data_IF_302792955613
#
_entry.id   IF_302792955613
#
_cell.length_a   1.000
_cell.length_b   1.000
_cell.length_c   1.000
_cell.angle_alpha   90.00
_cell.angle_beta   90.00
_cell.angle_gamma   90.00
#
_symmetry.space_group_name_H-M   'P 1'
#
loop_
_entity.id
_entity.type
_entity.pdbx_description
1 polymer ?
#
# COMPACT_ATOMS: atom_id res chain seq x y z
N UNK A 1 -19.86 16.60 31.75
CA UNK A 1 -20.80 14.98 31.63
C UNK A 1 -19.78 14.51 32.86
N UNK A 2 -21.34 14.26 33.83
CA UNK A 2 -20.90 13.43 35.47
C UNK A 2 -20.27 12.44 35.16
N UNK A 3 -19.75 11.75 36.35
CA UNK A 3 -18.76 10.54 37.18
C UNK A 3 -19.69 9.26 36.16
N UNK A 4 -20.97 9.48 36.74
CA UNK A 4 -21.74 8.34 36.62
C UNK A 4 -22.35 8.27 35.14
N UNK A 5 -22.55 8.73 34.59
CA UNK A 5 -22.64 9.20 32.73
C UNK A 5 -21.68 8.35 31.98
N UNK A 6 -20.28 9.22 32.21
CA UNK A 6 -19.14 8.48 31.73
C UNK A 6 -18.92 7.07 32.16
N UNK A 7 -19.57 6.14 33.77
CA UNK A 7 -19.31 5.05 33.57
C UNK A 7 -20.63 4.38 33.22
N UNK A 8 -21.86 4.94 32.91
CA UNK A 8 -22.64 4.03 32.50
C UNK A 8 -22.26 4.06 30.91
N UNK A 9 -22.31 5.01 30.26
CA UNK A 9 -21.48 4.62 28.66
C UNK A 9 -20.45 4.06 28.62
N UNK A 10 -19.34 3.80 29.62
CA UNK A 10 -18.38 2.94 29.55
C UNK A 10 -18.46 1.59 29.49
N UNK A 11 -19.77 1.40 30.22
CA UNK A 11 -20.43 -0.11 30.46
C UNK A 11 -21.42 -0.16 29.42
N UNK A 12 -22.25 0.41 28.37
CA UNK A 12 -22.50 0.33 27.47
C UNK A 12 -21.65 0.55 26.19
N UNK A 13 -20.44 0.65 25.84
CA UNK A 13 -19.76 0.43 25.14
C UNK A 13 -18.98 -1.19 25.06
N UNK A 14 -19.00 -1.72 26.31
CA UNK A 14 -18.09 -3.00 26.70
C UNK A 14 -19.46 -4.09 26.24
N UNK A 15 -20.69 -4.02 26.86
CA UNK A 15 -21.81 -4.93 26.57
C UNK A 15 -22.80 -4.93 25.33
N UNK A 16 -22.70 -3.62 24.43
CA UNK A 16 -23.24 -3.40 23.73
C UNK A 16 -22.26 -3.43 22.16
N UNK A 17 -21.33 -3.18 22.58
CA UNK A 17 -20.16 -2.28 21.19
C UNK A 17 -18.96 -3.32 20.79
N UNK A 18 -18.65 -3.77 22.21
CA UNK A 18 -17.50 -4.51 22.49
C UNK A 18 -16.38 -3.76 22.16
N UNK A 19 -16.29 -2.89 22.52
CA UNK A 19 -15.56 -1.57 22.23
C UNK A 19 -14.70 -0.85 23.32
N UNK A 20 -13.75 -2.22 23.71
CA UNK A 20 -13.26 -2.22 25.00
C UNK A 20 -11.95 -1.19 25.18
N UNK A 21 -11.71 -0.01 23.78
CA UNK A 21 -10.39 0.74 24.03
C UNK A 21 -11.12 2.24 24.42
N UNK A 22 -12.79 2.51 23.91
CA UNK A 22 -13.66 3.70 24.04
C UNK A 22 -13.80 3.44 25.75
N UNK A 23 -14.53 2.04 26.08
CA UNK A 23 -14.98 1.83 27.14
C UNK A 23 -14.12 2.40 28.17
N UNK A 24 -12.56 1.62 27.90
CA UNK A 24 -11.06 1.67 28.92
C UNK A 24 -11.04 3.33 29.03
N UNK A 25 -11.02 4.22 28.15
CA UNK A 25 -11.00 5.67 28.25
C UNK A 25 -12.19 6.54 29.09
N UNK A 26 -13.42 6.10 28.86
CA UNK A 26 -14.74 6.55 29.58
C UNK A 26 -14.64 6.07 31.02
N UNK A 27 -14.09 5.05 31.43
CA UNK A 27 -14.34 4.44 32.80
C UNK A 27 -12.77 4.96 33.67
N UNK A 28 -11.97 5.65 32.75
CA UNK A 28 -10.36 6.33 33.36
C UNK A 28 -11.50 8.03 34.05
N UNK A 29 -11.63 8.02 32.79
CA UNK A 29 -12.03 9.48 33.08
C UNK A 29 -13.19 9.64 34.76
N UNK A 30 -13.80 8.74 34.45
CA UNK A 30 -14.92 8.23 35.40
C UNK A 30 -14.37 8.25 36.84
N UNK A 31 -13.38 7.27 36.70
CA UNK A 31 -12.13 7.40 38.00
C UNK A 31 -11.75 9.06 38.38
N UNK A 32 -11.27 9.51 37.81
CA UNK A 32 -11.18 11.04 38.11
C UNK A 32 -11.48 11.75 38.50
N UNK A 33 -12.86 11.99 38.24
CA UNK A 33 -14.05 12.53 38.97
C UNK A 33 -14.27 11.56 40.02
N UNK A 34 -14.70 10.43 40.00
CA UNK A 34 -14.31 9.40 41.23
C UNK A 34 -13.75 8.10 41.58
N UNK A 35 -12.27 8.58 41.92
CA UNK A 35 -11.76 7.48 42.36
C UNK A 35 -11.70 6.40 42.97
N UNK A 36 -13.37 6.77 44.40
CA UNK A 36 -13.61 5.17 44.84
C UNK A 36 -14.77 4.41 44.46
N UNK A 37 -14.83 4.90 43.51
CA UNK A 37 -15.98 3.74 42.38
C UNK A 37 -15.17 2.59 42.05
N UNK A 38 -16.05 1.14 42.79
CA UNK A 38 -15.34 0.00 42.88
C UNK A 38 -15.76 -0.67 41.07
N UNK A 39 -17.07 0.14 41.24
CA UNK A 39 -17.45 -1.02 40.42
C UNK A 39 -16.63 -0.34 38.79
N UNK A 40 -16.18 0.51 38.72
CA UNK A 40 -15.12 1.32 37.51
C UNK A 40 -13.81 0.73 37.57
N UNK A 41 -13.27 0.50 38.70
CA UNK A 41 -11.91 -0.30 38.89
C UNK A 41 -12.31 -1.72 38.51
N UNK A 42 -13.68 -2.56 38.51
CA UNK A 42 -13.94 -3.99 38.01
C UNK A 42 -14.55 -4.00 36.72
N UNK A 43 -14.79 -3.25 36.04
CA UNK A 43 -15.24 -2.94 34.64
C UNK A 43 -14.09 -2.81 33.84
N UNK A 44 -12.89 -2.10 34.56
CA UNK A 44 -11.67 -1.78 33.48
C UNK A 44 -11.28 -3.04 33.36
N UNK A 45 -10.87 -4.19 34.45
CA UNK A 45 -10.70 -5.52 34.16
C UNK A 45 -11.33 -5.98 32.99
N UNK A 46 -12.13 -5.88 32.22
CA UNK A 46 -12.48 -6.36 31.06
C UNK A 46 -12.02 -5.55 29.66
N UNK A 47 -11.49 -4.27 29.85
CA UNK A 47 -11.02 -3.58 28.80
C UNK A 47 -9.22 -4.09 28.64
N UNK A 48 -8.76 -5.26 29.66
CA UNK A 48 -7.36 -5.28 29.38
C UNK A 48 -7.34 -7.24 29.23
N UNK A 49 -6.08 -7.73 28.03
CA UNK A 49 -6.07 -8.86 28.30
C UNK A 49 -5.50 -9.71 29.53
N UNK A 50 -4.36 -8.68 29.67
CA UNK A 50 -3.45 -8.94 30.96
C UNK A 50 -3.60 -9.43 32.15
N UNK A 51 -2.95 -10.57 32.17
CA UNK A 51 -3.50 -10.74 34.15
C UNK A 51 -3.25 -9.88 34.90
N UNK A 52 -1.59 -9.72 34.73
CA UNK A 52 -1.40 -8.37 35.50
C UNK A 52 -1.97 -7.23 35.69
N UNK A 53 -2.06 -6.83 34.90
CA UNK A 53 -2.97 -5.80 34.75
C UNK A 53 -4.57 -5.51 35.51
N UNK A 54 -5.65 -6.60 35.13
CA UNK A 54 -6.39 -7.35 35.86
C UNK A 54 -6.32 -7.35 37.57
N UNK A 55 -5.21 -7.96 38.02
CA UNK A 55 -4.66 -7.82 39.51
C UNK A 55 -4.49 -6.34 39.58
N UNK A 56 -3.81 -5.97 39.12
CA UNK A 56 -3.64 -4.33 39.75
C UNK A 56 -4.62 -4.09 39.43
N UNK A 57 -5.71 -3.55 38.54
CA UNK A 57 -7.47 -2.99 39.24
C UNK A 57 -8.20 -3.64 40.15
N UNK A 58 -8.13 -4.49 40.29
CA UNK A 58 -8.95 -5.63 41.07
C UNK A 58 -8.01 -5.08 42.46
N UNK A 59 -7.01 -5.21 42.85
CA UNK A 59 -5.74 -4.48 44.11
C UNK A 59 -6.45 -3.09 44.40
N UNK A 60 -6.64 -2.32 43.53
CA UNK A 60 -6.96 -0.98 43.76
C UNK A 60 -8.36 -0.75 44.19
N UNK A 61 -9.45 -1.72 43.87
CA UNK A 61 -10.90 -2.15 44.37
C UNK A 61 -10.44 -2.11 45.84
N UNK A 62 -9.78 -3.54 45.65
CA UNK A 62 -9.88 -3.93 47.37
C UNK A 62 -9.17 -3.32 48.49
N UNK A 63 -8.44 -2.26 47.77
CA UNK A 63 -7.74 -1.04 48.46
C UNK A 63 -8.87 0.11 49.22
N UNK A 64 -10.02 0.39 47.98
CA UNK A 64 -11.11 0.84 48.69
C UNK A 64 -11.88 -0.03 49.25
N UNK A 65 -12.23 -0.90 49.04
CA UNK A 65 -13.52 -1.99 49.81
C UNK A 65 -13.13 -2.98 49.92
N UNK A 66 -12.10 -3.80 51.31
CA UNK A 66 -11.41 -4.91 51.62
C UNK A 66 -12.23 -6.33 51.51
N UNK A 67 -13.61 -5.80 51.77
CA UNK A 67 -14.85 -6.48 52.27
C UNK A 67 -15.61 -6.55 50.75
N UNK A 68 -15.11 -6.22 49.61
CA UNK A 68 -16.33 -6.19 48.65
C UNK A 68 -16.03 -7.64 47.74
N UNK A 69 -17.11 -8.43 48.07
CA UNK A 69 -17.25 -9.90 47.94
C UNK A 69 -17.20 -10.24 45.95
N UNK A 70 -17.05 -9.46 45.40
CA UNK A 70 -16.92 -9.90 43.60
C UNK A 70 -15.89 -9.50 43.57
N UNK A 71 -14.73 -8.59 44.40
CA UNK A 71 -13.23 -8.14 44.20
C UNK A 71 -12.55 -9.21 44.44
N UNK A 72 -13.08 -9.58 45.69
CA UNK A 72 -12.41 -10.96 46.46
C UNK A 72 -12.56 -12.14 45.52
N UNK A 73 -13.74 -12.47 45.34
CA UNK A 73 -13.96 -13.30 44.32
C UNK A 73 -12.69 -13.74 42.76
N UNK A 74 -13.27 -12.39 42.34
CA UNK A 74 -12.35 -12.21 40.72
C UNK A 74 -10.45 -12.42 42.01
N UNK A 75 -9.94 -11.52 42.54
CA UNK A 75 -8.67 -11.89 42.77
C UNK A 75 -8.34 -12.90 43.20
N UNK A 76 -9.07 -13.95 43.84
CA UNK A 76 -9.02 -15.54 44.43
C UNK A 76 -8.91 -15.96 42.93
N UNK A 77 -9.88 -16.15 42.00
CA UNK A 77 -9.68 -16.28 40.45
C UNK A 77 -8.24 -16.40 39.69
N UNK A 78 -7.96 -14.83 39.99
CA UNK A 78 -6.91 -14.36 39.21
C UNK A 78 -5.55 -15.18 39.66
N UNK A 79 -5.11 -14.81 41.51
CA UNK A 79 -4.35 -15.73 42.23
C UNK A 79 -3.84 -16.95 42.53
N UNK A 80 -5.43 -17.48 41.86
CA UNK A 80 -5.43 -19.03 42.19
C UNK A 80 -4.92 -19.64 40.53
N UNK A 81 -5.19 -18.68 39.41
CA UNK A 81 -4.47 -19.35 38.08
C UNK A 81 -2.98 -18.83 37.90
N UNK A 82 -2.29 -18.33 39.31
CA UNK A 82 -1.03 -18.28 39.88
C UNK A 82 -0.57 -18.75 40.65
N UNK A 83 -1.41 -19.63 41.50
CA UNK A 83 -1.40 -20.07 42.69
C UNK A 83 -1.59 -21.73 42.85
N UNK A 84 -0.95 -22.68 42.21
CA UNK A 84 -0.73 -24.27 42.29
C UNK A 84 0.53 -24.64 42.46
N UNK A 85 1.70 -25.42 43.56
CA UNK A 85 2.22 -25.99 43.13
C UNK A 85 1.98 -27.60 43.35
N UNK A 86 2.52 -28.12 42.58
CA UNK A 86 1.99 -29.65 43.21
C UNK A 86 3.46 -30.26 44.59
N UNK A 87 2.21 -30.77 45.67
CA UNK A 87 3.17 -31.16 46.97
C UNK A 87 2.44 -32.94 46.81
N UNK A 88 3.25 -33.93 46.85
CA UNK A 88 3.11 -35.41 48.12
C UNK A 88 4.34 -35.65 47.64
N UNK A 89 5.53 -35.38 48.83
CA UNK A 89 5.65 -36.84 49.22
C UNK A 89 7.01 -37.00 49.48
N UNK A 90 7.92 -36.82 50.68
CA UNK A 90 9.54 -37.16 50.67
C UNK A 90 9.32 -38.66 51.46
N UNK A 91 10.03 -39.60 51.86
CA UNK A 91 11.89 -39.19 51.67
C UNK A 91 12.92 -39.84 51.62
N UNK A 92 14.10 -39.35 51.94
CA UNK A 92 15.51 -39.93 51.91
C UNK A 92 16.22 -40.19 50.85
N UNK A 93 17.13 -39.25 50.32
CA UNK A 93 19.03 -39.89 50.80
C UNK A 93 19.85 -38.45 50.36
N UNK A 94 20.45 -38.08 51.69
CA UNK A 94 21.71 -37.84 51.76
C UNK A 94 22.34 -37.27 50.37
N UNK A 95 22.81 -36.38 51.02
CA UNK A 95 24.32 -35.39 50.46
C UNK A 95 25.19 -35.02 49.73
N UNK A 96 25.30 -34.31 48.87
CA UNK A 96 26.51 -33.95 48.59
C UNK A 96 25.87 -31.73 48.53
N UNK A 97 26.74 -31.30 49.07
CA UNK A 97 27.15 -29.79 48.78
C UNK A 97 26.74 -28.70 47.58
N UNK A 98 25.98 -28.24 47.76
CA UNK A 98 25.92 -26.94 46.92
C UNK A 98 24.90 -25.91 47.52
N UNK A 99 24.99 -25.57 48.52
CA UNK A 99 24.71 -24.38 49.12
C UNK A 99 25.02 -22.93 48.20
N UNK A 100 24.62 -22.00 47.37
CA UNK A 100 25.22 -20.62 47.23
C UNK A 100 25.00 -19.62 48.49
N UNK A 101 25.86 -19.30 49.04
CA UNK A 101 26.04 -18.27 49.63
C UNK A 101 25.39 -17.03 49.54
N UNK A 102 25.14 -16.26 50.97
CA UNK A 102 24.10 -15.26 49.97
C UNK A 102 24.70 -13.95 49.35
N UNK A 103 26.19 -14.37 47.96
CA UNK A 103 26.88 -13.43 47.60
C UNK A 103 27.44 -13.89 46.31
N UNK A 104 26.61 -13.54 45.09
CA UNK A 104 26.50 -13.68 43.83
C UNK A 104 25.80 -13.04 42.89
N UNK A 105 25.59 -11.82 43.12
CA UNK A 105 25.28 -11.10 41.88
C UNK A 105 26.32 -10.89 40.92
N UNK A 106 25.82 -12.09 39.87
CA UNK A 106 26.40 -11.80 38.26
C UNK A 106 27.22 -10.74 37.99
N UNK A 107 28.61 -11.01 38.23
CA UNK A 107 29.64 -10.07 37.85
C UNK A 107 29.79 -10.11 35.93
N UNK A 108 30.62 -9.14 35.04
CA UNK A 108 30.64 -9.24 34.05
C UNK A 108 31.35 -10.46 33.71
N UNK A 109 32.01 -11.36 34.11
CA UNK A 109 32.42 -12.67 34.00
C UNK A 109 31.22 -13.80 33.86
N UNK A 110 30.27 -13.48 34.91
CA UNK A 110 28.98 -14.17 35.20
C UNK A 110 28.33 -14.29 33.74
N UNK A 111 28.17 -13.08 33.79
CA UNK A 111 27.03 -12.69 32.62
C UNK A 111 27.47 -13.15 31.14
N UNK A 112 29.29 -13.13 31.00
CA UNK A 112 30.06 -13.56 29.63
C UNK A 112 29.58 -15.21 29.30
N UNK A 113 29.77 -15.67 30.95
CA UNK A 113 29.33 -17.40 31.04
C UNK A 113 28.02 -17.66 30.60
N UNK A 114 26.89 -17.01 31.07
CA UNK A 114 25.52 -17.03 30.79
C UNK A 114 25.23 -17.06 29.09
N UNK A 115 25.94 -16.24 28.91
CA UNK A 115 25.52 -15.74 27.40
C UNK A 115 26.49 -16.39 26.44
N UNK A 116 27.81 -17.11 27.09
CA UNK A 116 28.40 -17.82 26.39
C UNK A 116 27.39 -19.26 26.00
N UNK A 117 26.63 -19.66 27.50
CA UNK A 117 26.17 -21.44 27.86
C UNK A 117 24.93 -21.26 26.59
N UNK A 118 23.81 -19.95 25.98
CA UNK A 118 23.36 -19.75 25.24
C UNK A 118 23.14 -20.16 23.83
N UNK A 119 24.84 -20.07 23.47
CA UNK A 119 24.90 -20.62 21.97
C UNK A 119 25.63 -22.21 22.37
N UNK A 120 25.29 -22.92 23.12
CA UNK A 120 26.54 -24.07 23.22
C UNK A 120 24.83 -25.17 22.91
N UNK A 121 23.82 -25.04 23.19
CA UNK A 121 22.99 -26.09 23.39
C UNK A 121 22.06 -25.81 22.24
N UNK A 122 21.01 -27.05 21.50
CA UNK A 122 20.89 -27.44 20.52
C UNK A 122 20.23 -26.48 19.87
N UNK A 123 19.75 -26.46 18.64
CA UNK A 123 19.39 -25.71 17.24
C UNK A 123 18.38 -24.29 18.46
N UNK A 124 18.68 -22.93 18.44
CA UNK A 124 18.71 -22.86 19.36
C UNK A 124 17.28 -22.12 19.37
N UNK A 125 15.63 -21.84 20.07
CA UNK A 125 14.41 -22.01 19.84
C UNK A 125 14.26 -20.09 19.36
N UNK A 126 13.87 -19.83 18.82
CA UNK A 126 13.37 -18.63 17.85
C UNK A 126 12.11 -18.14 18.01
N UNK A 127 11.49 -16.60 18.13
CA UNK A 127 10.23 -16.55 17.70
C UNK A 127 9.35 -17.40 16.82
N UNK A 128 9.81 -17.79 15.77
CA UNK A 128 9.57 -18.86 15.22
C UNK A 128 8.97 -20.40 15.39
N UNK A 129 9.50 -20.82 16.47
CA UNK A 129 9.18 -21.71 17.11
C UNK A 129 8.36 -22.00 18.51
N UNK A 130 7.53 -22.79 18.04
CA UNK A 130 6.55 -22.63 19.15
C UNK A 130 7.21 -23.25 20.48
N UNK A 131 7.14 -22.60 21.41
CA UNK A 131 7.61 -23.04 22.82
C UNK A 131 6.24 -24.05 23.64
N UNK A 132 6.99 -25.04 24.33
CA UNK A 132 6.21 -25.73 25.22
C UNK A 132 5.30 -25.41 26.11
N UNK A 133 4.44 -25.90 26.91
CA UNK A 133 3.61 -25.56 27.84
C UNK A 133 4.82 -24.96 29.01
N UNK A 134 5.83 -25.43 29.39
CA UNK A 134 6.46 -25.84 30.59
C UNK A 134 7.71 -24.66 30.31
N UNK A 135 8.31 -24.88 28.98
CA UNK A 135 9.53 -23.36 28.73
C UNK A 135 8.53 -22.10 28.56
N UNK A 136 7.00 -22.15 28.17
CA UNK A 136 6.72 -20.44 28.25
C UNK A 136 6.47 -20.17 29.63
N UNK A 137 5.80 -21.11 30.86
CA UNK A 137 5.99 -21.06 32.02
C UNK A 137 6.98 -20.63 32.76
N UNK A 138 8.62 -21.20 32.36
CA UNK A 138 9.74 -20.68 32.48
C UNK A 138 9.79 -19.58 31.82
N UNK A 139 9.70 -19.28 31.08
CA UNK A 139 9.89 -17.76 30.67
C UNK A 139 8.79 -16.86 31.43
N UNK A 140 7.87 -16.95 31.49
CA UNK A 140 6.97 -16.30 32.63
C UNK A 140 7.80 -15.99 33.67
N UNK A 141 8.17 -17.29 34.55
CA UNK A 141 8.39 -17.35 35.78
C UNK A 141 9.97 -15.92 35.91
N UNK A 142 10.79 -16.37 35.04
CA UNK A 142 12.03 -15.38 34.91
C UNK A 142 11.73 -13.93 34.80
N UNK A 143 10.78 -13.90 33.72
CA UNK A 143 10.43 -12.36 33.37
C UNK A 143 10.13 -11.70 34.88
N UNK A 144 8.73 -12.45 35.34
CA UNK A 144 8.36 -11.73 36.30
C UNK A 144 9.48 -11.64 38.00
N UNK A 145 10.32 -12.82 37.70
CA UNK A 145 11.89 -12.61 38.82
C UNK A 145 12.43 -11.20 38.56
N UNK A 146 12.58 -10.82 37.20
CA UNK A 146 13.30 -9.76 36.56
C UNK A 146 12.52 -8.33 36.84
N UNK A 147 11.67 -8.74 36.53
CA UNK A 147 10.80 -7.50 37.08
C UNK A 147 11.08 -7.30 38.74
N UNK A 148 10.70 -8.12 39.66
CA UNK A 148 10.74 -8.17 40.90
C UNK A 148 12.18 -7.72 41.52
N UNK A 149 13.17 -7.97 40.40
CA UNK A 149 14.78 -7.35 40.72
C UNK A 149 14.65 -6.18 40.48
N UNK A 150 14.20 -5.65 39.21
CA UNK A 150 14.00 -3.75 39.15
C UNK A 150 13.64 -3.42 39.77
N UNK A 151 12.56 -4.17 40.39
CA UNK A 151 11.32 -3.24 41.68
C UNK A 151 12.21 -3.13 43.20
N UNK A 152 13.23 -4.26 43.35
CA UNK A 152 14.09 -4.26 44.29
C UNK A 152 15.42 -3.46 44.45
N UNK A 153 15.40 -2.51 42.94
CA UNK A 153 16.88 -2.24 42.70
C UNK A 153 18.24 -2.58 41.89
N UNK A 154 17.78 -3.92 42.14
CA UNK A 154 18.84 -5.06 42.15
C UNK A 154 18.92 -5.47 40.66
N UNK A 155 19.40 -4.82 39.43
CA UNK A 155 19.78 -4.79 38.06
C UNK A 155 20.71 -5.96 37.64
N UNK A 156 21.44 -6.25 38.32
CA UNK A 156 22.26 -7.57 38.02
C UNK A 156 21.31 -8.77 38.59
N UNK A 157 20.95 -8.88 39.08
CA UNK A 157 19.66 -10.04 39.29
C UNK A 157 18.55 -9.83 38.02
N UNK A 158 18.57 -8.57 37.67
CA UNK A 158 17.35 -8.78 36.51
C UNK A 158 17.86 -8.92 35.26
N UNK A 159 19.42 -8.66 34.81
CA UNK A 159 19.83 -8.76 33.54
C UNK A 159 20.14 -10.37 33.78
N UNK A 160 20.73 -11.01 34.40
CA UNK A 160 20.86 -12.47 34.96
C UNK A 160 19.54 -13.52 34.51
N UNK A 161 18.06 -13.11 34.77
CA UNK A 161 16.74 -13.75 34.65
C UNK A 161 16.78 -13.00 33.26
N UNK A 162 16.79 -12.00 32.55
CA UNK A 162 16.58 -11.91 31.32
C UNK A 162 17.04 -13.02 30.36
N UNK A 163 18.86 -13.44 30.96
CA UNK A 163 19.58 -13.59 30.05
C UNK A 163 19.27 -15.48 29.76
N UNK A 164 18.32 -15.55 31.43
CA UNK A 164 17.53 -17.43 31.25
C UNK A 164 16.18 -17.08 30.33
N UNK A 165 15.96 -15.97 30.11
CA UNK A 165 14.79 -16.43 29.29
C UNK A 165 15.57 -16.69 27.58
N UNK A 166 16.78 -15.69 27.66
CA UNK A 166 17.65 -16.15 26.27
C UNK A 166 17.95 -17.39 26.27
N UNK A 167 18.52 -18.03 27.16
CA UNK A 167 18.74 -19.38 26.99
C UNK A 167 17.65 -20.32 26.74
N UNK A 168 16.62 -19.93 27.02
CA UNK A 168 15.02 -20.70 26.38
C UNK A 168 14.74 -20.24 25.02
N UNK A 169 14.81 -19.11 25.02
CA UNK A 169 14.28 -18.20 23.44
C UNK A 169 15.08 -17.34 23.05
N UNK A 170 15.98 -17.47 22.20
CA UNK A 170 17.20 -16.88 21.77
C UNK A 170 17.04 -15.31 21.15
N UNK A 171 15.98 -15.02 21.02
CA UNK A 171 15.71 -13.83 20.37
C UNK A 171 14.08 -13.73 20.91
N UNK A 172 13.90 -13.90 21.90
CA UNK A 172 12.94 -13.11 23.16
C UNK A 172 12.88 -11.58 22.92
N UNK A 173 11.90 -10.94 22.17
CA UNK A 173 11.85 -9.33 22.38
C UNK A 173 11.87 -9.04 23.55
N UNK A 174 11.63 -9.27 24.77
CA UNK A 174 11.48 -8.14 25.86
C UNK A 174 13.20 -8.77 26.45
N UNK A 175 13.71 -9.71 26.55
CA UNK A 175 14.72 -10.34 27.20
C UNK A 175 16.16 -9.57 26.26
N UNK A 176 15.93 -9.76 25.39
CA UNK A 176 16.98 -9.29 24.08
C UNK A 176 16.86 -7.39 24.55
N UNK A 177 15.66 -6.97 24.42
CA UNK A 177 15.43 -5.63 24.71
C UNK A 177 15.99 -4.86 25.90
N UNK A 178 15.77 -5.40 26.73
CA UNK A 178 15.92 -5.35 28.49
C UNK A 178 17.48 -5.71 28.29
N UNK A 179 17.63 -6.70 28.19
CA UNK A 179 19.34 -6.98 28.66
C UNK A 179 20.15 -6.57 28.24
N UNK A 180 20.02 -6.27 26.88
CA UNK A 180 21.34 -5.70 25.50
C UNK A 180 21.40 -4.00 25.99
N UNK A 181 19.92 -3.39 26.35
CA UNK A 181 20.31 -2.12 26.84
C UNK A 181 21.03 -1.70 27.81
N UNK A 182 20.69 -3.11 29.26
CA UNK A 182 20.49 -2.69 30.30
C UNK A 182 22.84 -3.18 30.78
N UNK A 183 23.06 -3.83 29.51
CA UNK A 183 24.34 -4.35 29.34
C UNK A 183 25.39 -2.90 29.20
N UNK A 184 24.51 -2.07 27.83
CA UNK A 184 25.38 -1.54 26.97
C UNK A 184 25.74 0.19 28.01
N UNK A 185 24.43 0.28 28.67
CA UNK A 185 24.35 1.68 29.43
C UNK A 185 24.97 1.81 30.43
N UNK A 186 25.77 0.26 31.08
CA UNK A 186 27.03 -0.07 31.86
C UNK A 186 28.12 -0.07 31.28
N UNK A 187 28.82 0.45 29.89
CA UNK A 187 29.17 -0.23 28.97
C UNK A 187 30.40 -1.89 29.04
N UNK A 188 28.98 -2.47 29.36
CA UNK A 188 29.21 -4.07 28.63
C UNK A 188 28.87 -3.94 27.44
N UNK A 189 29.29 -3.16 26.56
CA UNK A 189 29.26 -3.02 24.83
C UNK A 189 29.58 -4.66 24.08
N UNK A 190 30.22 -5.29 24.74
CA UNK A 190 30.66 -6.26 24.10
C UNK A 190 29.76 -7.60 24.53
N UNK A 191 29.19 -7.65 25.78
CA UNK A 191 28.11 -8.39 26.15
C UNK A 191 26.62 -8.01 25.35
N UNK A 192 26.81 -7.00 25.48
CA UNK A 192 25.28 -6.61 24.65
C UNK A 192 24.93 -6.85 22.75
N UNK A 193 26.26 -6.71 22.87
CA UNK A 193 26.52 -7.07 21.12
C UNK A 193 26.67 -8.76 20.98
N UNK A 194 26.90 -9.65 22.00
CA UNK A 194 26.91 -10.88 21.92
C UNK A 194 25.46 -11.44 21.93
N UNK A 195 24.97 -10.55 22.86
CA UNK A 195 23.52 -11.20 22.65
C UNK A 195 22.49 -10.94 21.44
N UNK A 196 23.11 -9.89 20.61
CA UNK A 196 22.31 -9.43 19.73
C UNK A 196 22.88 -10.68 18.16
N UNK A 197 24.46 -10.93 18.55
CA UNK A 197 24.90 -11.52 17.51
C UNK A 197 24.63 -12.93 17.74
N UNK A 198 23.90 -13.71 18.82
CA UNK A 198 23.70 -14.55 19.03
C UNK A 198 22.31 -15.01 18.62
N UNK A 199 21.18 -13.68 18.13
CA UNK A 199 20.21 -13.81 17.79
C UNK A 199 20.10 -13.53 16.12
N UNK A 200 20.63 -13.14 15.72
CA UNK A 200 21.24 -13.27 14.34
C UNK A 200 21.99 -14.15 13.97
N UNK A 201 22.98 -14.94 14.79
CA UNK A 201 23.14 -16.49 14.36
C UNK A 201 22.44 -17.68 14.09
N UNK A 202 21.18 -17.69 15.16
CA UNK A 202 19.78 -18.23 15.13
C UNK A 202 18.89 -17.80 13.97
N UNK A 203 19.40 -16.87 13.36
CA UNK A 203 18.86 -16.00 12.17
C UNK A 203 17.22 -16.02 11.98
N UNK A 204 16.80 -14.82 13.49
CA UNK A 204 15.70 -14.15 13.65
C UNK A 204 15.34 -13.40 13.11
N UNK A 205 14.00 -13.47 13.12
CA UNK A 205 13.13 -12.79 12.35
C UNK A 205 12.21 -11.53 12.97
N UNK A 206 12.82 -11.40 14.42
CA UNK A 206 12.27 -10.43 15.40
C UNK A 206 12.73 -9.34 14.80
N UNK A 207 11.78 -8.20 14.57
CA UNK A 207 11.78 -6.60 14.55
C UNK A 207 12.39 -5.92 15.38
N UNK A 208 11.63 -6.75 16.72
CA UNK A 208 12.35 -5.76 18.26
C UNK A 208 14.37 -5.86 18.35
N UNK A 209 14.21 -7.13 18.01
CA UNK A 209 16.21 -7.52 17.91
C UNK A 209 16.71 -6.09 16.55
N UNK A 210 16.02 -6.30 15.65
CA UNK A 210 16.67 -5.21 14.61
C UNK A 210 16.63 -4.22 15.23
N UNK A 211 15.66 -3.42 16.06
CA UNK A 211 15.52 -1.91 16.71
C UNK A 211 16.35 -1.87 17.65
N UNK A 212 16.79 -2.99 18.82
CA UNK A 212 17.19 -3.06 19.45
C UNK A 212 18.76 -2.94 19.26
N UNK A 213 19.47 -3.70 17.87
CA UNK A 213 20.46 -3.40 17.22
C UNK A 213 20.78 -1.76 16.89
N UNK A 214 19.83 -1.23 16.14
CA UNK A 214 19.85 -0.34 15.62
C UNK A 214 19.98 0.92 16.51
N UNK A 215 19.25 0.56 17.70
CA UNK A 215 19.49 1.63 18.88
C UNK A 215 20.68 1.70 19.52
N UNK A 216 21.39 0.28 19.36
CA UNK A 216 22.76 0.40 20.34
C UNK A 216 24.12 0.88 19.16
N UNK A 217 23.81 0.65 17.94
CA UNK A 217 24.51 1.14 17.26
C UNK A 217 24.47 3.16 17.05
N UNK A 218 23.62 3.16 17.39
CA UNK A 218 23.26 5.16 17.05
C UNK A 218 24.12 5.29 18.23
N UNK A 219 23.40 4.87 19.07
CA UNK A 219 24.25 5.12 20.84
C UNK A 219 25.90 4.81 20.66
N UNK A 220 26.43 3.64 19.72
CA UNK A 220 27.81 3.84 19.60
C UNK A 220 28.37 4.79 18.07
N UNK A 221 27.23 5.89 17.95
CA UNK A 221 28.00 6.87 16.82
C UNK A 221 28.34 5.82 15.64
N UNK A 222 27.71 5.31 15.16
CA UNK A 222 28.04 4.14 14.20
C UNK A 222 26.85 3.87 13.13
N UNK A 223 26.52 5.32 12.66
CA UNK A 223 25.43 5.56 11.06
C UNK A 223 25.62 4.31 10.15
N UNK A 224 26.64 3.43 9.85
CA UNK A 224 27.31 2.74 9.03
C UNK A 224 26.12 0.91 9.20
N UNK A 225 26.86 0.93 10.40
CA UNK A 225 26.12 -0.46 10.87
C UNK A 225 24.54 0.11 10.82
N UNK A 226 24.28 0.89 12.08
CA UNK A 226 22.72 1.30 11.67
C UNK A 226 21.72 1.28 10.31
N UNK A 227 22.28 1.85 9.47
CA UNK A 227 21.99 2.16 8.05
C UNK A 227 21.71 0.08 7.60
N UNK A 228 22.89 -0.60 7.71
CA UNK A 228 23.02 -1.83 7.42
C UNK A 228 21.61 -2.63 8.41
N UNK A 229 21.55 -2.21 9.54
CA UNK A 229 20.23 -2.87 10.35
C UNK A 229 19.09 -2.92 9.71
N UNK A 230 18.92 -1.06 9.25
CA UNK A 230 17.43 -0.74 9.02
C UNK A 230 17.41 -1.65 7.40
N UNK A 231 18.15 -1.79 6.65
CA UNK A 231 17.99 -2.24 5.06
C UNK A 231 17.37 -3.94 5.63
N UNK A 232 18.69 -4.53 6.73
CA UNK A 232 18.21 -5.85 6.98
C UNK A 232 16.64 -5.99 7.54
N UNK A 233 16.18 -5.11 8.38
CA UNK A 233 14.75 -5.11 8.77
C UNK A 233 13.86 -4.97 7.56
N UNK A 234 14.11 -4.32 6.86
CA UNK A 234 13.07 -3.93 5.94
C UNK A 234 13.13 -5.25 4.90
N UNK A 235 13.83 -6.24 5.14
CA UNK A 235 13.68 -7.27 4.03
C UNK A 235 13.01 -8.91 5.11
N UNK A 236 12.56 -8.34 6.14
CA UNK A 236 11.88 -9.67 7.05
C UNK A 236 10.27 -9.59 6.59
N UNK A 237 9.93 -10.95 6.33
CA UNK A 237 8.89 -11.34 5.57
C UNK A 237 7.46 -10.40 6.38
N UNK A 238 7.49 -9.97 7.71
CA UNK A 238 6.68 -9.99 8.76
C UNK A 238 6.98 -8.51 9.05
N UNK A 239 7.27 -7.33 8.24
CA UNK A 239 7.75 -6.10 8.55
C UNK A 239 6.20 -5.81 8.47
N UNK A 240 5.57 -4.86 9.71
CA UNK A 240 4.68 -4.13 9.12
C UNK A 240 4.96 -2.87 8.74
N UNK A 241 3.86 -2.48 7.77
CA UNK A 241 3.86 -1.32 6.75
C UNK A 241 4.30 -0.07 7.39
N UNK A 242 4.27 0.52 8.61
CA UNK A 242 4.02 1.70 9.69
C UNK A 242 5.83 1.86 9.72
N UNK A 243 6.07 0.06 10.27
CA UNK A 243 8.17 0.51 10.50
C UNK A 243 8.31 0.68 8.91
N UNK A 244 8.33 0.07 7.59
CA UNK A 244 8.43 0.59 6.42
C UNK A 244 8.41 1.53 6.17
N UNK A 245 7.23 2.73 6.25
CA UNK A 245 6.69 3.86 6.10
C UNK A 245 8.05 4.62 7.08
N UNK A 246 8.00 4.26 8.72
CA UNK A 246 9.24 4.88 9.35
C UNK A 246 10.49 4.98 8.53
N UNK A 247 11.03 3.83 8.42
CA UNK A 247 12.06 3.86 7.32
C UNK A 247 12.54 4.52 6.10
N UNK A 248 11.46 4.93 5.67
CA UNK A 248 11.68 5.39 4.34
C UNK A 248 11.87 6.69 4.72
N UNK A 249 10.56 7.62 5.79
CA UNK A 249 11.03 8.60 6.28
C UNK A 249 12.32 9.23 6.73
N UNK A 250 12.55 8.09 7.36
CA UNK A 250 13.68 8.37 7.82
C UNK A 250 15.31 8.62 7.24
N UNK A 251 15.43 7.51 5.84
CA UNK A 251 16.29 8.01 5.10
C UNK A 251 15.91 9.39 4.55
N UNK A 252 14.71 9.64 3.93
CA UNK A 252 14.62 10.83 3.69
C UNK A 252 14.77 11.94 3.88
N UNK A 253 14.38 12.05 5.96
CA UNK A 253 14.97 13.07 6.32
C UNK A 253 16.35 13.42 6.41
N UNK A 254 17.03 12.34 6.48
CA UNK A 254 18.93 12.64 6.32
C UNK A 254 19.61 12.81 4.99
N UNK A 255 18.33 12.86 4.08
CA UNK A 255 18.89 13.47 2.51
C UNK A 255 19.22 12.08 1.61
N UNK A 256 19.14 11.06 1.92
CA UNK A 256 20.04 9.67 1.62
C UNK A 256 18.61 9.01 0.59
N UNK A 257 17.83 9.26 -0.59
CA UNK A 257 16.74 9.17 -0.89
C UNK A 257 17.02 7.58 -1.76
N UNK A 258 18.36 7.54 -1.67
CA UNK A 258 19.03 6.03 -2.62
C UNK A 258 18.71 4.79 -1.50
N UNK A 259 18.78 5.08 -0.06
CA UNK A 259 18.57 4.16 0.81
C UNK A 259 16.85 3.89 0.81
N UNK A 260 16.21 5.19 0.74
CA UNK A 260 14.77 5.21 1.20
C UNK A 260 14.46 4.15 -0.43
N UNK A 261 14.52 4.24 -1.37
CA UNK A 261 14.24 3.64 -2.38
C UNK A 261 14.68 2.34 -2.15
N UNK A 262 15.63 1.49 -1.17
CA UNK A 262 16.12 0.22 -1.14
C UNK A 262 14.96 -0.36 -0.34
N UNK A 263 15.23 -0.11 0.49
CA UNK A 263 13.55 -0.02 1.64
C UNK A 263 12.59 -0.71 1.17
N UNK A 264 11.87 0.25 0.04
CA UNK A 264 11.15 -0.25 -0.79
C UNK A 264 11.03 -1.23 -1.69
N UNK A 265 12.17 -1.20 -1.96
CA UNK A 265 12.56 -2.86 -3.18
C UNK A 265 12.85 -3.74 -2.17
N UNK A 266 13.11 -3.93 -1.22
CA UNK A 266 13.53 -4.90 -0.50
C UNK A 266 12.13 -5.62 0.63
N UNK A 267 11.44 -4.16 1.00
CA UNK A 267 9.87 -4.89 1.68
C UNK A 267 8.97 -5.59 0.12
N UNK A 268 8.95 -4.93 -0.91
CA UNK A 268 8.47 -5.27 -1.94
C UNK A 268 8.63 -6.97 -2.13
N UNK A 269 10.41 -7.42 -2.14
CA UNK A 269 10.90 -8.89 -2.47
C UNK A 269 9.54 -9.91 -0.95
N UNK A 270 9.61 -9.00 -0.61
CA UNK A 270 8.85 -10.28 0.86
C UNK A 270 7.34 -9.86 0.58
N UNK A 271 6.86 -8.68 -0.16
CA UNK A 271 5.36 -8.29 -0.40
C UNK A 271 5.16 -7.73 -1.82
N UNK A 272 5.34 -9.09 -2.41
CA UNK A 272 5.37 -8.38 -4.24
C UNK A 272 3.88 -7.37 -4.64
N UNK A 273 3.07 -8.13 -4.74
CA UNK A 273 1.89 -7.73 -4.75
C UNK A 273 1.13 -6.35 -3.84
N UNK A 274 2.02 -5.70 -2.65
CA UNK A 274 1.60 -4.78 -2.27
C UNK A 274 1.70 -3.60 -2.82
N UNK A 275 0.75 -3.07 -3.69
CA UNK A 275 0.11 -1.13 -4.47
C UNK A 275 0.91 -0.29 -3.58
N UNK A 276 0.57 -0.03 -2.18
CA UNK A 276 1.73 1.16 -1.86
C UNK A 276 3.06 1.30 -1.46
N UNK A 277 3.82 -0.12 -1.60
CA UNK A 277 5.28 0.03 -2.26
C UNK A 277 5.32 0.60 -3.39
N UNK A 278 4.82 0.16 -4.51
CA UNK A 278 4.97 0.11 -5.61
C UNK A 278 4.65 1.62 -5.78
N UNK A 279 3.59 2.43 -5.62
CA UNK A 279 2.76 4.09 -5.70
C UNK A 279 4.26 5.04 -5.34
N UNK A 280 4.93 4.06 -3.66
CA UNK A 280 5.32 5.09 -3.35
C UNK A 280 6.96 4.81 -3.63
N UNK A 281 7.47 3.88 -4.31
CA UNK A 281 8.81 4.11 -5.07
C UNK A 281 9.11 4.32 -6.39
N UNK A 282 7.69 4.58 -6.97
CA UNK A 282 7.45 5.39 -8.01
C UNK A 282 7.00 7.24 -7.66
N UNK A 283 6.81 7.14 -6.61
CA UNK A 283 6.45 8.57 -6.20
C UNK A 283 8.24 9.09 -6.07
N UNK A 284 8.94 8.49 -5.42
CA UNK A 284 10.56 8.34 -5.28
C UNK A 284 10.98 8.73 -6.55
N UNK A 285 11.26 7.49 -7.57
CA UNK A 285 12.10 7.47 -8.57
C UNK A 285 11.39 8.79 -9.74
N UNK A 286 9.98 9.48 -9.66
CA UNK A 286 9.82 10.38 -10.37
C UNK A 286 10.49 11.44 -9.53
N UNK A 287 10.16 11.91 -8.06
CA UNK A 287 11.15 12.83 -7.84
C UNK A 287 12.98 13.11 -8.00
N UNK A 288 13.21 11.91 -8.16
CA UNK A 288 14.86 11.98 -8.35
C UNK A 288 15.52 11.32 -9.60
N UNK A 289 14.02 12.03 -10.61
CA UNK A 289 14.68 11.52 -11.92
C UNK A 289 14.78 10.58 -12.94
N UNK A 290 14.39 9.54 -12.36
CA UNK A 290 13.83 8.27 -13.35
C UNK A 290 12.61 8.17 -13.35
N UNK A 291 12.26 8.85 -14.59
CA UNK A 291 11.02 8.55 -15.18
C UNK A 291 10.09 7.51 -15.71
N UNK A 292 11.07 6.92 -16.24
CA UNK A 292 10.51 5.76 -17.28
C UNK A 292 10.35 4.64 -16.21
N UNK A 293 11.47 4.63 -15.12
CA UNK A 293 10.71 3.93 -14.03
C UNK A 293 9.79 3.51 -13.37
N UNK A 294 9.49 4.59 -12.84
CA UNK A 294 8.28 5.56 -11.88
C UNK A 294 7.20 4.85 -12.92
N UNK A 295 6.75 5.35 -14.15
CA UNK A 295 5.93 4.96 -15.16
C UNK A 295 5.48 3.35 -14.56
N UNK A 296 6.51 2.65 -15.17
CA UNK A 296 6.60 0.89 -14.94
C UNK A 296 5.71 0.75 -13.45
N UNK A 297 6.28 1.50 -12.59
CA UNK A 297 5.96 1.03 -10.96
C UNK A 297 4.41 1.14 -10.92
N UNK A 298 4.16 2.47 -11.65
CA UNK A 298 2.49 2.86 -11.41
C UNK A 298 1.57 1.94 -12.17
N UNK A 299 2.39 1.63 -13.63
CA UNK A 299 1.31 0.65 -14.49
C UNK A 299 1.28 -0.65 -13.83
N UNK A 300 2.43 -1.42 -12.71
CA UNK A 300 2.17 -2.51 -11.46
C UNK A 300 1.05 -2.08 -11.12
N UNK A 301 1.35 -1.52 -10.22
CA UNK A 301 0.45 -0.65 -9.37
C UNK A 301 -0.91 -0.47 -9.60
N UNK A 302 -1.33 -0.04 -10.84
CA UNK A 302 -2.81 -0.01 -11.39
C UNK A 302 -3.14 -1.44 -11.41
N UNK A 303 -2.42 -2.64 -11.98
CA UNK A 303 -2.88 -3.84 -12.57
C UNK A 303 -2.84 -4.82 -11.70
N UNK A 304 -2.19 -4.44 -9.88
CA UNK A 304 -2.16 -5.44 -8.71
C UNK A 304 -3.44 -5.79 -8.49
N UNK A 305 -4.76 -4.90 -8.24
CA UNK A 305 -5.98 -5.22 -8.42
C UNK A 305 -7.10 -4.79 -8.23
N UNK A 306 -8.37 -5.45 -8.72
CA UNK A 306 -9.46 -4.76 -9.10
C UNK A 306 -10.24 -3.72 -8.13
N UNK A 307 -10.67 -2.38 -8.72
CA UNK A 307 -10.77 -1.34 -8.07
C UNK A 307 -10.54 -1.11 -6.93
N UNK A 308 -9.09 -0.57 -6.45
CA UNK A 308 -8.99 -0.08 -5.18
C UNK A 308 -8.85 1.61 -5.43
N UNK A 309 -8.72 1.92 -4.27
CA UNK A 309 -8.61 3.69 -3.92
C UNK A 309 -6.71 4.20 -4.18
N UNK A 310 -6.06 3.05 -4.24
CA UNK A 310 -4.74 2.85 -5.44
C UNK A 310 -4.87 2.80 -6.21
N UNK A 311 -5.20 1.74 -6.65
CA UNK A 311 -5.38 1.83 -8.14
C UNK A 311 -5.47 3.08 -8.77
N UNK A 312 -6.59 3.81 -8.65
CA UNK A 312 -6.75 5.48 -9.07
C UNK A 312 -5.91 6.26 -8.86
N UNK A 313 -5.27 6.27 -8.02
CA UNK A 313 -3.76 7.04 -7.33
C UNK A 313 -3.08 7.05 -8.35
N UNK A 314 -2.77 5.48 -8.62
CA UNK A 314 -1.37 5.10 -9.59
C UNK A 314 -2.06 5.75 -10.97
N UNK A 315 -3.32 5.39 -11.38
CA UNK A 315 -3.82 5.82 -12.80
C UNK A 315 -3.35 7.11 -12.67
N UNK A 316 -4.01 8.07 -11.86
CA UNK A 316 -3.84 9.77 -11.64
C UNK A 316 -2.66 10.21 -11.58
N UNK A 317 -1.08 9.32 -11.40
CA UNK A 317 -0.08 9.49 -11.81
C UNK A 317 0.44 9.22 -12.45
N UNK A 318 -0.13 8.25 -13.55
CA UNK A 318 -0.09 8.14 -15.12
C UNK A 318 -0.42 8.93 -15.95
N UNK A 319 -1.70 9.70 -15.67
CA UNK A 319 -2.44 10.86 -16.78
C UNK A 319 -1.16 11.89 -16.15
N UNK A 320 -0.17 12.12 -15.24
CA UNK A 320 0.87 13.21 -14.98
C UNK A 320 1.62 12.47 -16.20
N UNK A 321 1.79 11.53 -16.63
CA UNK A 321 2.95 11.22 -17.64
C UNK A 321 2.70 11.16 -19.37
N UNK A 322 1.41 11.33 -19.19
CA UNK A 322 0.41 11.06 -20.68
C UNK A 322 1.25 12.06 -21.66
N UNK A 323 2.06 12.23 -22.59
CA UNK A 323 2.60 12.80 -23.67
C UNK A 323 1.47 13.71 -23.79
N UNK A 324 1.11 14.92 -23.22
CA UNK A 324 0.45 15.95 -23.91
C UNK A 324 1.19 16.47 -25.33
N UNK A 325 0.12 15.91 -26.71
CA UNK A 325 0.87 16.78 -27.98
C UNK A 325 1.47 17.76 -27.81
N UNK A 326 2.73 17.68 -28.43
CA UNK A 326 3.13 19.30 -28.05
C UNK A 326 2.36 20.57 -28.55
N UNK A 327 2.40 21.66 -28.73
CA UNK A 327 1.64 22.62 -28.93
C UNK A 327 2.54 23.32 -30.63
N UNK A 328 3.52 22.85 -30.75
CA UNK A 328 4.19 22.26 -32.39
C UNK A 328 3.19 21.33 -33.11
N UNK A 329 2.90 20.44 -32.68
CA UNK A 329 1.57 19.12 -32.95
C UNK A 329 0.25 19.54 -33.49
N UNK A 330 -0.15 20.08 -32.36
CA UNK A 330 -1.19 20.45 -32.00
C UNK A 330 -2.03 21.94 -33.17
N UNK A 331 -0.99 22.71 -33.67
CA UNK A 331 -0.67 23.79 -34.99
C UNK A 331 -0.40 23.39 -36.04
N UNK A 332 -0.10 22.22 -36.17
CA UNK A 332 0.33 21.27 -37.72
C UNK A 332 -0.94 20.89 -38.69
N UNK A 333 -0.94 22.05 -39.37
CA UNK A 333 -1.58 21.88 -40.96
C UNK A 333 -1.24 20.42 -41.65
N UNK A 334 -0.45 19.85 -41.23
CA UNK A 334 0.19 18.66 -42.18
C UNK A 334 -0.89 17.53 -41.39
N UNK A 335 -0.68 17.57 -39.80
CA UNK A 335 -1.06 16.69 -38.79
C UNK A 335 -3.14 16.55 -39.10
N UNK A 336 -3.61 17.21 -39.40
CA UNK A 336 -5.48 17.67 -39.53
C UNK A 336 -5.29 17.33 -40.82
N UNK A 337 -4.47 17.54 -42.24
CA UNK A 337 -4.82 17.11 -43.38
C UNK A 337 -4.01 15.77 -43.52
N UNK A 338 -3.43 14.96 -42.32
CA UNK A 338 -3.36 13.60 -42.25
C UNK A 338 -5.03 12.88 -41.87
N UNK A 339 -5.90 13.38 -41.05
CA UNK A 339 -6.80 12.97 -40.35
C UNK A 339 -7.94 13.31 -41.91
N UNK A 340 -7.74 14.25 -42.60
CA UNK A 340 -8.61 14.31 -43.66
C UNK A 340 -8.65 13.22 -44.96
N UNK A 341 -7.36 13.07 -44.80
CA UNK A 341 -6.96 12.14 -46.25
C UNK A 341 -8.12 10.75 -45.84
N UNK A 342 -8.03 10.39 -44.84
CA UNK A 342 -9.01 9.00 -44.09
C UNK A 342 -10.34 9.27 -44.54
N UNK A 343 -10.70 10.51 -44.35
CA UNK A 343 -11.94 10.31 -45.17
C UNK A 343 -12.33 10.95 -46.72
N UNK A 344 -10.94 11.42 -46.99
CA UNK A 344 -11.14 11.63 -48.51
C UNK A 344 -11.12 10.48 -49.08
N UNK A 345 -10.19 9.20 -48.66
CA UNK A 345 -10.29 8.09 -49.44
C UNK A 345 -11.74 7.57 -49.40
N UNK A 346 -12.39 7.70 -48.37
CA UNK A 346 -13.32 6.91 -47.84
C UNK A 346 -14.92 7.36 -48.81
N UNK A 347 -14.54 8.59 -49.63
CA UNK A 347 -15.17 9.01 -50.26
C UNK A 347 -14.88 9.22 -52.01
N UNK A 348 -13.67 8.52 -51.88
CA UNK A 348 -13.27 8.14 -53.07
C UNK A 348 -13.64 6.29 -53.38
N UNK A 349 -13.72 6.01 -52.07
CA UNK A 349 -14.02 4.85 -52.19
C UNK A 349 -15.23 4.60 -52.48
N UNK A 350 -16.33 5.14 -52.09
CA UNK A 350 -17.60 5.48 -52.02
C UNK A 350 -18.26 5.69 -53.48
N UNK A 351 -17.30 6.99 -54.08
CA UNK A 351 -17.73 7.05 -55.85
C UNK A 351 -17.36 5.72 -56.74
N UNK A 352 -16.04 5.49 -56.33
CA UNK A 352 -15.52 4.15 -57.35
C UNK A 352 -16.40 3.21 -57.22
N UNK A 353 -17.41 2.99 -56.16
CA UNK A 353 -18.12 2.09 -55.80
C UNK A 353 -19.34 2.16 -56.72
N UNK A 354 -19.79 3.29 -56.61
CA UNK A 354 -21.02 4.16 -56.96
C UNK A 354 -21.11 3.84 -58.90
N UNK A 355 -19.87 4.03 -59.20
CA UNK A 355 -19.43 3.85 -61.14
C UNK A 355 -19.44 2.11 -61.24
N UNK A 356 -19.33 1.53 -59.92
CA UNK A 356 -19.37 -0.34 -60.81
C UNK A 356 -17.79 -0.49 -60.82
N UNK A 357 -16.92 -0.18 -59.54
CA UNK A 357 -15.31 -0.13 -59.86
C UNK A 357 -14.78 -0.23 -60.67
N UNK A 358 -15.10 0.92 -61.46
CA UNK A 358 -14.54 1.21 -63.00
C UNK A 358 -14.31 3.15 -63.06
N UNK A 359 -13.32 3.22 -62.70
CA UNK A 359 -12.88 4.52 -62.46
C UNK A 359 -13.14 5.81 -64.11
N UNK A 360 -13.15 4.65 -64.82
CA UNK A 360 -13.38 5.47 -66.65
C UNK A 360 -14.47 5.95 -66.26
N UNK A 361 -15.51 5.60 -65.72
CA UNK A 361 -17.41 5.65 -65.52
C UNK A 361 -16.98 7.25 -64.29
N UNK A 362 -16.32 7.64 -63.88
CA UNK A 362 -16.30 8.85 -63.20
C UNK A 362 -16.57 10.44 -64.14
N UNK A 363 -17.88 10.88 -63.83
CA UNK A 363 -18.43 11.79 -63.95
C UNK A 363 -18.17 13.33 -63.34
N UNK A 364 -17.91 14.47 -63.51
CA UNK A 364 -17.70 15.49 -63.10
C UNK A 364 -18.18 15.72 -61.73
N UNK A 365 -20.08 15.06 -61.56
CA UNK A 365 -20.12 15.13 -60.17
C UNK A 365 -19.62 14.56 -59.23
N UNK A 366 -19.15 13.38 -59.57
CA UNK A 366 -18.56 12.55 -58.65
C UNK A 366 -17.12 13.02 -58.14
N UNK A 367 -16.44 13.54 -58.84
CA UNK A 367 -15.40 14.44 -58.76
C UNK A 367 -15.70 16.17 -58.34
N UNK A 368 -16.51 16.60 -58.14
CA UNK A 368 -17.07 17.76 -57.77
C UNK A 368 -17.17 17.07 -56.03
N UNK A 369 -17.95 15.87 -56.08
CA UNK A 369 -18.17 15.25 -54.17
C UNK A 369 -17.41 15.07 -53.73
N UNK A 370 -16.30 14.39 -54.03
CA UNK A 370 -14.94 14.12 -53.62
C UNK A 370 -14.16 15.43 -52.96
N UNK A 371 -13.86 17.10 -53.67
CA UNK A 371 -13.89 17.87 -54.09
C UNK A 371 -14.23 18.46 -52.28
N UNK A 372 -16.01 18.76 -52.25
CA UNK A 372 -16.47 18.79 -51.15
C UNK A 372 -16.27 18.12 -50.00
N UNK A 373 -15.95 16.81 -50.00
CA UNK A 373 -15.58 15.65 -48.95
C UNK A 373 -14.19 16.51 -48.25
N UNK A 374 -13.68 16.67 -49.12
CA UNK A 374 -12.13 17.50 -48.58
C UNK A 374 -12.22 18.75 -47.85
N UNK A 375 -13.20 19.60 -48.62
CA UNK A 375 -13.03 20.69 -47.60
C UNK A 375 -13.90 20.55 -46.69
N UNK A 376 -15.21 19.64 -46.61
CA UNK A 376 -16.16 19.26 -45.13
C UNK A 376 -15.49 18.79 -44.26
N UNK A 377 -14.71 17.89 -44.64
CA UNK A 377 -13.71 17.32 -43.72
C UNK A 377 -12.61 18.35 -42.71
N UNK A 378 -11.87 18.77 -44.02
CA UNK A 378 -10.97 19.89 -43.41
C UNK A 378 -11.81 20.97 -42.14
N UNK A 379 -12.87 21.31 -42.56
CA UNK A 379 -13.92 22.20 -41.70
C UNK A 379 -13.94 21.60 -40.40
N UNK A 380 -14.50 20.02 -40.65
CA UNK A 380 -15.03 19.14 -39.33
C UNK A 380 -13.67 18.99 -38.63
N UNK A 381 -12.44 18.76 -39.01
CA UNK A 381 -11.55 18.06 -38.26
C UNK A 381 -10.77 19.35 -37.51
N UNK A 382 -10.73 20.96 -37.95
CA UNK A 382 -10.30 22.54 -37.59
C UNK A 382 -11.56 22.41 -36.28
N UNK A 383 -12.92 22.02 -36.64
CA UNK A 383 -14.33 22.27 -35.65
C UNK A 383 -13.72 21.44 -34.50
N UNK A 384 -13.00 20.26 -34.46
CA UNK A 384 -13.13 19.19 -33.18
C UNK A 384 -12.01 19.02 -32.45
N UNK A 385 -10.93 18.61 -33.62
CA UNK A 385 -9.55 17.92 -32.95
C UNK A 385 -8.60 19.30 -33.13
N UNK A 386 -8.67 20.01 -34.03
CA UNK A 386 -7.64 20.71 -34.39
C UNK A 386 -7.80 22.53 -34.72
N UNK A 387 -8.40 22.86 -33.64
CA UNK A 387 -9.10 24.28 -32.90
C UNK A 387 -8.00 25.26 -33.44
N UNK A 388 -6.37 24.89 -33.02
CA UNK A 388 -5.17 26.15 -33.42
C UNK A 388 -4.59 26.01 -34.29
N UNK A 389 -5.29 25.83 -35.92
CA UNK A 389 -5.09 26.41 -37.05
C UNK A 389 -4.55 27.55 -37.40
N UNK A 390 -3.53 27.61 -36.80
CA UNK A 390 -2.75 29.27 -36.94
C UNK A 390 -3.07 30.41 -38.19
N UNK A 391 -3.40 29.77 -39.28
CA UNK A 391 -3.96 30.66 -40.69
C UNK A 391 -5.41 31.35 -39.76
N UNK A 392 -6.04 30.34 -40.43
CA UNK A 392 -7.41 30.45 -39.89
C UNK A 392 -8.09 31.15 -38.33
N UNK A 393 -7.31 30.30 -37.33
CA UNK A 393 -7.56 31.09 -35.98
C UNK A 393 -7.01 32.61 -35.78
N UNK A 394 -5.79 33.28 -36.55
CA UNK A 394 -5.56 34.60 -36.65
C UNK A 394 -6.48 35.34 -37.74
N UNK A 395 -6.63 34.87 -38.90
CA UNK A 395 -7.89 35.02 -39.81
C UNK A 395 -9.32 35.69 -39.39
N UNK A 396 -9.82 34.73 -38.38
CA UNK A 396 -10.93 35.19 -37.43
C UNK A 396 -11.27 35.61 -36.35
N UNK A 397 -10.02 35.92 -35.81
CA UNK A 397 -9.57 36.59 -34.62
C UNK A 397 -9.51 36.12 -33.41
N UNK A 398 -8.97 34.81 -33.22
CA UNK A 398 -9.11 33.40 -32.07
C UNK A 398 -8.05 34.38 -30.77
N UNK A 399 -8.86 33.88 -29.86
CA UNK A 399 -8.34 34.02 -28.60
C UNK A 399 -7.45 33.68 -27.92
N UNK A 400 -6.81 33.56 -27.15
CA UNK A 400 -5.48 33.17 -25.96
C UNK A 400 -6.31 33.61 -24.71
N UNK A 401 -6.50 31.87 -24.14
CA UNK A 401 -6.82 31.83 -22.97
C UNK A 401 -5.90 32.08 -21.72
N UNK A 402 -6.11 33.12 -20.06
CA UNK A 402 -5.32 33.64 -19.98
C UNK A 402 -4.45 32.27 -18.65
N UNK A 403 -5.66 31.11 -18.60
CA UNK A 403 -4.79 30.26 -17.71
C UNK A 403 -4.04 29.32 -18.27
N UNK A 404 -3.83 29.14 -19.71
CA UNK A 404 -2.71 28.02 -20.00
C UNK A 404 -1.39 29.10 -20.71
N UNK A 405 -0.47 28.39 -20.23
CA UNK A 405 0.85 28.61 -20.31
C UNK A 405 0.96 28.60 -22.06
N UNK A 406 0.48 28.49 -22.50
CA UNK A 406 0.00 27.90 -24.70
C UNK A 406 0.10 29.60 -25.02
N UNK A 407 0.55 29.93 -25.50
CA UNK A 407 0.66 30.91 -26.64
C UNK A 407 -0.10 31.16 -27.89
N UNK A 408 -0.80 30.11 -28.32
CA UNK A 408 -1.47 30.13 -29.26
C UNK A 408 -3.17 30.46 -29.63
N UNK A 409 -3.31 31.24 -30.96
CA UNK A 409 -4.51 32.05 -30.83
C UNK A 409 -5.82 30.56 -31.23
N UNK A 410 -6.47 30.30 -30.11
CA UNK A 410 -7.92 28.95 -30.51
C UNK A 410 -9.27 30.08 -31.01
N UNK A 411 -9.60 29.26 -32.19
CA UNK A 411 -10.93 29.91 -32.49
C UNK A 411 -12.00 29.31 -31.48
N UNK A 412 -12.92 30.40 -31.61
CA UNK A 412 -14.11 30.81 -30.67
C UNK A 412 -14.78 29.95 -30.70
N UNK A 413 -15.60 29.44 -29.18
CA UNK A 413 -16.50 27.96 -29.63
C UNK A 413 -17.48 28.52 -30.49
N UNK A 414 -17.97 29.40 -30.75
CA UNK A 414 -19.17 29.93 -32.03
C UNK A 414 -18.64 29.20 -33.44
N UNK A 415 -17.50 30.12 -33.52
CA UNK A 415 -16.78 29.76 -34.85
C UNK A 415 -16.55 28.12 -35.03
N UNK A 416 -15.92 27.28 -34.16
CA UNK A 416 -15.87 26.15 -34.26
C UNK A 416 -17.37 25.44 -34.51
N UNK A 417 -18.31 25.78 -33.61
CA UNK A 417 -19.72 25.16 -33.99
C UNK A 417 -20.02 25.48 -35.37
N UNK A 418 -20.21 26.89 -35.89
CA UNK A 418 -20.02 27.05 -37.59
C UNK A 418 -19.58 26.37 -38.45
N UNK A 419 -17.88 26.46 -38.37
CA UNK A 419 -17.26 25.71 -39.37
C UNK A 419 -17.93 24.09 -38.73
N UNK A 420 -17.80 23.37 -37.61
CA UNK A 420 -19.12 21.74 -37.95
C UNK A 420 -20.16 22.09 -38.42
N UNK A 421 -20.75 22.65 -38.37
CA UNK A 421 -22.08 22.56 -39.18
C UNK A 421 -21.71 22.44 -40.56
N UNK A 422 -21.30 23.93 -40.87
CA UNK A 422 -20.64 23.48 -42.28
C UNK A 422 -20.20 22.77 -43.40
N UNK A 423 -19.01 22.07 -42.27
CA UNK A 423 -18.39 20.42 -42.90
C UNK A 423 -19.30 19.58 -42.72
N UNK A 424 -19.92 19.31 -41.92
CA UNK A 424 -20.93 18.56 -41.83
C UNK A 424 -22.37 18.47 -43.43
N UNK A 425 -22.31 19.76 -43.27
CA UNK A 425 -23.30 19.83 -44.62
C UNK A 425 -22.76 19.73 -45.69
N UNK A 426 -21.26 20.49 -45.98
CA UNK A 426 -20.36 19.68 -47.13
C UNK A 426 -20.79 18.50 -47.00
N UNK A 427 -20.34 17.62 -46.21
CA UNK A 427 -20.05 15.85 -46.35
C UNK A 427 -21.50 15.67 -46.66
N UNK A 428 -22.78 15.89 -46.37
CA UNK A 428 -23.79 15.53 -46.67
C UNK A 428 -23.72 15.63 -48.16
N UNK A 429 -23.54 16.96 -48.84
CA UNK A 429 -23.66 17.35 -50.08
C UNK A 429 -22.61 16.12 -51.05
N UNK A 430 -21.49 16.20 -50.50
CA UNK A 430 -20.47 15.15 -51.00
C UNK A 430 -20.94 14.38 -51.40
N UNK A 431 -21.89 13.53 -50.48
CA UNK A 431 -22.36 12.24 -50.22
C UNK A 431 -23.07 12.24 -51.33
N UNK A 432 -24.01 13.00 -51.45
CA UNK A 432 -25.63 12.85 -53.00
C UNK A 432 -24.62 12.76 -53.93
N UNK A 433 -23.68 13.62 -54.12
CA UNK A 433 -22.64 13.39 -55.07
C UNK A 433 -22.13 12.19 -55.85
N UNK A 434 -21.45 11.90 -54.75
CA UNK A 434 -20.62 10.27 -54.56
C UNK A 434 -22.04 9.46 -54.92
N UNK A 435 -22.69 8.87 -54.83
CA UNK A 435 -23.74 8.17 -54.65
C UNK A 435 -24.98 8.63 -55.40
N UNK A 436 -24.78 8.84 -56.43
CA UNK A 436 -25.78 9.64 -57.57
C UNK A 436 -26.34 8.48 -58.08
N UNK A 437 -26.03 7.79 -58.53
CA UNK A 437 -26.30 6.77 -59.37
C UNK A 437 -27.02 5.88 -58.47
N UNK A 438 -26.46 5.50 -57.60
CA UNK A 438 -27.35 4.48 -56.44
C UNK A 438 -28.71 5.33 -56.04
N UNK A 439 -28.35 6.11 -55.49
CA UNK A 439 -29.57 7.04 -55.24
C UNK A 439 -30.59 6.87 -56.50
N UNK A 440 -30.27 7.17 -57.29
CA UNK A 440 -31.21 7.40 -59.14
C UNK A 440 -31.72 5.78 -58.69
N UNK A 441 -30.90 5.05 -58.90
CA UNK A 441 -30.97 3.14 -58.58
C UNK A 441 -32.52 3.40 -57.65
N UNK A 442 -32.46 3.77 -56.48
CA UNK A 442 -33.07 3.52 -54.86
C UNK A 442 -34.58 4.32 -55.42
N UNK A 443 -34.15 5.24 -56.06
CA UNK A 443 -35.69 6.34 -56.18
C UNK A 443 -36.15 5.32 -57.44
N UNK A 444 -35.75 5.35 -58.43
CA UNK A 444 -36.19 4.08 -59.94
C UNK A 444 -35.40 3.25 -60.53
N UNK A 445 -36.10 1.98 -59.29
CA UNK A 445 -35.54 0.67 -59.81
C UNK A 445 -35.61 0.50 -60.86
N UNK A 446 -34.36 -0.41 -62.00
CA UNK A 446 -34.75 -0.81 -63.30
C UNK A 446 -35.57 -1.97 -62.81
N UNK A 447 -36.39 -1.87 -63.87
CA UNK A 447 -38.01 -3.06 -64.04
C UNK A 447 -37.35 -4.17 -64.34
N UNK A 448 -37.72 -5.46 -64.02
CA UNK A 448 -37.09 -6.72 -63.64
C UNK A 448 -37.40 -7.08 -65.61
N UNK A 449 -38.62 -6.52 -66.19
CA UNK A 449 -38.32 -6.93 -67.09
C UNK A 449 -37.42 -6.56 -68.54
N UNK A 450 -37.08 -5.49 -67.77
CA UNK A 450 -35.63 -5.08 -68.72
C UNK A 450 -34.20 -5.89 -68.74
N UNK A 451 -34.10 -6.45 -67.29
CA UNK A 451 -33.27 -7.41 -67.47
C UNK A 451 -32.61 -8.28 -68.01
N UNK A 452 -33.96 -9.28 -69.12
CA UNK A 452 -33.82 -9.66 -69.78
C UNK A 452 -33.08 -9.54 -71.08
N UNK A 453 -33.41 -8.38 -71.45
CA UNK A 453 -32.98 -8.02 -72.64
C UNK A 453 -31.02 -7.93 -72.84
N UNK A 454 -30.76 -7.63 -71.63
CA UNK A 454 -28.88 -7.72 -71.16
C UNK A 454 -28.73 -8.93 -71.28
N UNK A 455 -29.15 -9.91 -70.75
CA UNK A 455 -28.52 -11.30 -70.97
C UNK A 455 -28.81 -12.18 -72.11
N UNK A 456 -29.53 -11.90 -73.05
CA UNK A 456 -29.57 -12.85 -74.51
C UNK A 456 -28.43 -12.38 -75.37
N UNK A 457 -27.24 -12.73 -74.67
CA UNK A 457 -25.59 -13.45 -75.85
C UNK A 457 -26.21 -14.50 -76.54
N UNK A 458 -27.09 -14.43 -77.72
CA UNK A 458 -26.63 -15.40 -78.46
C UNK A 458 -26.54 -17.00 -78.28
N UNK A 459 -27.33 -17.53 -77.60
CA UNK A 459 -27.42 -18.88 -77.75
C UNK A 459 -28.53 -19.39 -78.93
N UNK A 460 -27.86 -19.57 -79.89
CA UNK A 460 -28.55 -20.45 -81.11
C UNK A 460 -29.19 -21.98 -81.15
N UNK A 461 -29.01 -22.68 -79.43
CA UNK A 461 -29.62 -23.60 -79.37
C UNK A 461 -30.64 -24.16 -78.45
N UNK A 462 -31.30 -23.05 -78.14
CA UNK A 462 -32.58 -22.66 -76.95
C UNK A 462 -33.41 -23.09 -77.83
N UNK A 463 -33.99 -23.35 -78.79
CA UNK A 463 -35.08 -23.64 -80.17
C UNK A 463 -35.47 -25.10 -79.68
N UNK A 464 -35.04 -26.23 -79.41
CA UNK A 464 -35.14 -27.28 -79.83
C UNK A 464 -35.76 -28.36 -77.99
N UNK A 465 -36.52 -27.11 -77.01
CA UNK A 465 -37.04 -27.80 -75.84
C UNK A 465 -38.23 -26.98 -75.80
N UNK A 466 -39.47 -26.43 -77.11
CA UNK A 466 -40.57 -26.17 -76.74
C UNK A 466 -41.01 -27.50 -77.77
#
# INVERSE_FOLDING_TARGET
>A
MDAQQLFREGVIAIREHQDYTRARQLLKQSLELEPRNIQAWLWLTRTVNDPSQKLAFVQRALQIDANHSEARKLYQRLNGQVAQPPSVSNPSHSSSQLQPSPESTPGIAGFREMIAATRIDAAPQTTKSELSLAEKHQVQQHLGQADLAIQAGNLPDAIAQWLEVLSIQVDHPEAIKKAAINLWNRGYEDEARAILQNAFDAKTTSPVVYQTAIQLAEDADNPREATRLRLRLARLPDTDQATIDYLVAHFLQLKQPKYAMRVLEYARQASPDNQRYLIRLGDLKQEFGSQDEAISLYEQAAQTSRRSQLRRAAEERLHDFVPTLSDRERTSVLLALREVIGISIIYLALAFQDVGLDFGNMNPVHWAGIGLAVIGSYLFVTATSSPQQLPLARWLGGNVPEDQDTHVPILSVETRVMMGILGISLLIAAFIFVFGNALELLIDPVRPDDLYEIFELDDPQAESLR
#
